data_IF_382861018269
#
_entry.id   IF_382861018269
#
_cell.length_a   1.000
_cell.length_b   1.000
_cell.length_c   1.000
_cell.angle_alpha   90.00
_cell.angle_beta   90.00
_cell.angle_gamma   90.00
#
_symmetry.space_group_name_H-M   'P 1'
#
loop_
_entity.id
_entity.type
_entity.pdbx_description
1 polymer ?
#
# COMPACT_ATOMS: atom_id res chain seq x y z
N UNK A 1 -4.90 -4.33 -36.51
CA UNK A 1 -3.65 -3.59 -36.71
C UNK A 1 -3.56 -2.63 -37.97
N UNK A 2 -3.49 -3.02 -39.25
CA UNK A 2 -3.87 -2.25 -40.04
C UNK A 2 -5.38 -1.35 -40.70
N UNK A 3 -6.37 -2.48 -40.33
CA UNK A 3 -7.69 -1.76 -40.40
C UNK A 3 -7.72 -0.91 -39.40
N UNK A 4 -7.96 -1.06 -37.91
CA UNK A 4 -8.32 -0.42 -37.36
C UNK A 4 -7.73 1.16 -37.34
N UNK A 5 -6.69 1.12 -37.67
CA UNK A 5 -5.68 2.86 -37.99
C UNK A 5 -6.34 3.27 -38.87
N UNK A 6 -6.87 2.50 -40.35
CA UNK A 6 -7.35 2.85 -40.94
C UNK A 6 -8.73 3.82 -41.27
N UNK A 7 -9.81 2.77 -39.62
CA UNK A 7 -10.92 3.06 -39.36
C UNK A 7 -10.78 4.34 -38.74
N UNK A 8 -9.82 4.49 -37.66
CA UNK A 8 -9.44 5.80 -37.17
C UNK A 8 -9.10 7.21 -37.89
N UNK A 9 -7.94 6.85 -38.89
CA UNK A 9 -7.52 7.96 -39.98
C UNK A 9 -8.75 8.43 -40.68
N UNK A 10 -9.86 7.77 -40.95
CA UNK A 10 -10.92 7.78 -41.15
C UNK A 10 -12.11 8.77 -40.91
N UNK A 11 -12.51 8.21 -39.50
CA UNK A 11 -13.20 9.04 -39.02
C UNK A 11 -12.73 10.51 -38.20
N UNK A 12 -11.31 10.68 -38.35
CA UNK A 12 -10.67 12.16 -37.74
C UNK A 12 -10.47 12.65 -39.29
N UNK A 13 -10.89 12.03 -40.39
CA UNK A 13 -10.58 13.10 -41.45
C UNK A 13 -11.68 13.76 -41.59
N UNK A 14 -12.94 13.47 -41.30
CA UNK A 14 -14.44 14.71 -41.19
C UNK A 14 -13.97 15.50 -40.20
N UNK A 15 -13.39 15.77 -39.32
CA UNK A 15 -12.75 16.58 -37.87
C UNK A 15 -11.13 17.36 -38.15
N UNK A 16 -10.75 17.01 -38.79
CA UNK A 16 -9.31 17.57 -38.83
C UNK A 16 -8.92 18.50 -40.03
N UNK A 17 -8.24 18.94 -40.03
CA UNK A 17 -7.56 19.67 -41.38
C UNK A 17 -6.44 19.42 -41.74
N UNK A 18 -6.05 19.52 -43.23
CA UNK A 18 -5.07 18.59 -43.94
C UNK A 18 -4.26 18.47 -42.88
N UNK A 19 -3.49 19.59 -42.43
CA UNK A 19 -2.11 19.90 -41.42
C UNK A 19 -2.59 18.91 -40.43
N UNK A 20 -3.20 19.29 -39.73
CA UNK A 20 -3.56 18.13 -38.83
C UNK A 20 -4.14 16.80 -38.56
N UNK A 21 -4.38 16.78 -40.01
CA UNK A 21 -4.10 15.10 -40.13
C UNK A 21 -2.86 14.80 -40.49
N UNK A 22 -2.42 15.52 -41.11
CA UNK A 22 -0.41 14.99 -41.38
C UNK A 22 -0.09 14.74 -40.12
N UNK A 23 0.07 15.56 -39.32
CA UNK A 23 0.36 15.48 -38.23
C UNK A 23 0.04 14.15 -37.00
N UNK A 24 -1.36 13.99 -37.45
CA UNK A 24 -1.71 12.48 -36.64
C UNK A 24 -1.22 11.24 -37.24
N UNK A 25 -1.13 11.41 -38.82
CA UNK A 25 -0.63 10.83 -39.57
C UNK A 25 0.65 10.13 -39.38
N UNK A 26 1.97 11.21 -38.78
CA UNK A 26 3.75 11.46 -38.16
C UNK A 26 3.04 10.49 -37.04
N UNK A 27 2.23 10.97 -35.83
CA UNK A 27 2.57 10.40 -34.84
C UNK A 27 2.53 9.01 -34.44
N UNK A 28 0.84 8.63 -35.53
CA UNK A 28 0.59 6.58 -35.48
C UNK A 28 1.76 6.59 -36.07
N UNK A 29 2.41 6.97 -37.33
CA UNK A 29 3.64 6.15 -38.15
C UNK A 29 4.81 6.06 -37.36
N UNK A 30 5.05 7.22 -36.12
CA UNK A 30 6.13 7.05 -34.76
C UNK A 30 6.00 5.78 -33.98
N UNK A 31 4.56 6.45 -33.44
CA UNK A 31 4.01 5.34 -32.72
C UNK A 31 3.76 4.32 -32.84
N UNK A 32 3.45 4.09 -34.08
CA UNK A 32 3.63 2.36 -34.20
C UNK A 32 4.80 1.63 -34.80
N UNK A 33 5.39 2.52 -36.04
CA UNK A 33 7.07 2.14 -36.02
C UNK A 33 7.79 1.95 -34.94
N UNK A 34 8.22 3.32 -33.53
CA UNK A 34 8.73 2.78 -32.44
C UNK A 34 8.28 1.70 -31.81
N UNK A 35 6.98 1.49 -32.05
CA UNK A 35 6.42 0.01 -31.12
C UNK A 35 7.15 -1.09 -31.26
N UNK A 36 7.88 -0.83 -30.69
CA UNK A 36 8.45 -2.28 -29.83
C UNK A 36 7.36 -2.99 -28.88
N UNK A 37 6.32 -2.59 -29.54
CA UNK A 37 4.57 -2.94 -28.96
C UNK A 37 4.80 -4.69 -28.77
N UNK A 38 5.52 -5.79 -29.39
CA UNK A 38 6.02 -7.01 -29.24
C UNK A 38 6.76 -7.53 -27.84
N UNK A 39 7.41 -7.02 -27.29
CA UNK A 39 7.86 -6.90 -25.42
C UNK A 39 6.69 -7.38 -24.77
N UNK A 40 6.19 -5.99 -24.34
CA UNK A 40 4.73 -5.83 -24.05
C UNK A 40 3.79 -7.09 -23.88
N UNK A 41 3.44 -7.47 -24.87
CA UNK A 41 2.21 -8.70 -25.20
C UNK A 41 3.00 -10.40 -24.47
N UNK A 42 4.48 -10.21 -24.11
CA UNK A 42 4.84 -11.36 -24.13
C UNK A 42 5.04 -11.11 -22.19
N UNK A 43 4.82 -9.61 -21.76
CA UNK A 43 5.50 -9.64 -20.28
C UNK A 43 4.27 -10.53 -19.56
N UNK A 44 4.31 -11.24 -18.52
CA UNK A 44 3.36 -11.73 -17.95
C UNK A 44 2.24 -10.87 -16.76
N UNK A 45 1.56 -11.14 -16.23
CA UNK A 45 0.99 -10.46 -14.75
C UNK A 45 1.64 -10.62 -13.84
N UNK A 46 3.08 -11.90 -13.78
CA UNK A 46 3.74 -11.98 -12.81
C UNK A 46 5.13 -11.12 -12.74
N UNK A 47 5.36 -11.06 -13.77
CA UNK A 47 6.40 -9.87 -14.70
C UNK A 47 5.92 -8.17 -14.12
N UNK A 48 4.72 -7.59 -14.62
CA UNK A 48 4.38 -6.77 -14.08
C UNK A 48 4.76 -6.36 -12.57
N UNK A 49 4.21 -7.23 -11.75
CA UNK A 49 4.06 -7.42 -10.30
C UNK A 49 5.69 -7.25 -9.68
N UNK A 50 6.71 -8.01 -10.59
CA UNK A 50 7.75 -8.08 -9.39
C UNK A 50 8.40 -6.70 -10.21
N UNK A 51 8.32 -5.98 -10.74
CA UNK A 51 8.60 -5.24 -11.67
C UNK A 51 8.43 -3.85 -10.62
N UNK A 52 6.90 -4.25 -10.30
CA UNK A 52 6.32 -3.34 -9.60
C UNK A 52 6.81 -3.25 -7.88
N UNK A 53 7.24 -4.39 -7.23
CA UNK A 53 7.83 -4.71 -5.88
C UNK A 53 8.72 -4.28 -6.04
N UNK A 54 9.79 -4.48 -7.22
CA UNK A 54 11.33 -4.10 -7.16
C UNK A 54 11.29 -2.43 -7.18
N UNK A 55 10.80 -1.84 -8.30
CA UNK A 55 10.50 -0.36 -7.63
C UNK A 55 10.18 0.05 -6.38
N UNK A 56 9.12 -0.61 -5.87
CA UNK A 56 9.16 -0.08 -4.11
C UNK A 56 9.60 0.15 -3.24
N UNK A 57 10.36 -1.51 -3.33
CA UNK A 57 11.56 -1.48 -2.81
C UNK A 57 13.03 -0.48 -3.33
N UNK A 58 13.16 -0.45 -4.10
CA UNK A 58 13.51 0.87 -4.27
C UNK A 58 13.92 1.96 -4.14
N UNK A 59 12.04 2.51 -3.98
CA UNK A 59 11.95 3.50 -3.55
C UNK A 59 11.63 3.45 -1.38
N UNK A 60 12.14 2.78 -1.00
CA UNK A 60 12.17 2.68 0.14
C UNK A 60 11.29 2.11 1.36
N UNK A 61 10.63 1.45 0.48
CA UNK A 61 9.49 0.80 1.18
C UNK A 61 9.74 -0.47 1.74
N UNK A 62 8.81 -0.97 3.21
CA UNK A 62 10.21 -1.82 4.15
C UNK A 62 9.04 -3.49 3.80
N UNK A 63 9.70 -4.46 4.17
CA UNK A 63 9.71 -5.76 3.65
C UNK A 63 8.45 -6.20 3.86
N UNK A 64 7.70 -5.75 4.86
CA UNK A 64 6.54 -5.42 5.45
C UNK A 64 5.36 -5.14 4.12
N UNK A 65 5.57 -4.03 4.00
CA UNK A 65 5.20 -3.16 3.07
C UNK A 65 5.24 -3.80 1.33
N UNK A 66 6.13 -4.43 1.06
CA UNK A 66 6.27 -5.14 0.03
C UNK A 66 5.42 -6.60 -0.19
N UNK A 67 5.50 -7.17 1.03
CA UNK A 67 4.57 -8.55 1.02
C UNK A 67 3.38 -8.50 1.12
N UNK A 68 2.92 -6.92 1.80
CA UNK A 68 1.73 -6.82 1.88
C UNK A 68 1.10 -6.51 0.24
N UNK A 69 1.77 -5.55 -0.31
CA UNK A 69 1.37 -5.38 -1.49
C UNK A 69 1.40 -6.51 -2.76
N UNK A 70 2.22 -7.69 -2.65
CA UNK A 70 2.48 -8.76 -3.23
C UNK A 70 1.03 -9.74 -3.11
N UNK A 71 0.77 -9.67 -2.00
CA UNK A 71 -0.23 -10.27 -1.36
C UNK A 71 -1.76 -10.06 -2.12
N UNK A 72 -1.95 -8.87 -1.90
CA UNK A 72 -3.32 -8.16 -2.14
C UNK A 72 -3.20 -8.21 -4.12
N UNK A 73 -2.27 -7.61 -4.31
CA UNK A 73 -1.82 -7.77 -5.94
C UNK A 73 -2.47 -9.14 -6.61
N UNK A 74 -1.64 -9.69 -5.85
CA UNK A 74 -1.74 -11.97 -6.23
C UNK A 74 -3.35 -12.25 -6.47
N UNK A 75 -3.84 -11.96 -5.45
CA UNK A 75 -4.74 -12.40 -5.29
C UNK A 75 -5.70 -11.66 -5.97
N UNK A 76 -5.80 -10.54 -6.02
CA UNK A 76 -6.12 -9.96 -6.95
C UNK A 76 -6.21 -10.46 -8.91
N UNK A 77 -4.72 -10.62 -8.95
CA UNK A 77 -4.66 -11.35 -10.66
C UNK A 77 -5.01 -12.27 -10.48
N UNK A 78 -5.21 -13.29 -9.60
CA UNK A 78 -5.66 -14.81 -9.88
C UNK A 78 -6.67 -15.08 -9.75
N UNK A 79 -7.63 -14.07 -8.83
CA UNK A 79 -9.01 -13.69 -9.07
C UNK A 79 -9.69 -13.58 -10.43
N UNK A 80 -9.24 -12.04 -11.41
CA UNK A 80 -9.83 -11.88 -12.10
C UNK A 80 -9.27 -12.23 -13.56
N UNK A 81 -8.06 -13.25 -13.48
CA UNK A 81 -7.41 -14.41 -14.42
C UNK A 81 -7.35 -13.56 -15.93
N UNK A 82 -6.79 -12.49 -15.90
CA UNK A 82 -6.92 -11.95 -17.85
C UNK A 82 -5.53 -10.96 -17.05
N UNK A 83 -4.85 -10.55 -18.50
CA UNK A 83 -3.78 -9.68 -18.21
C UNK A 83 -4.12 -8.19 -18.20
N UNK A 84 -3.18 -7.95 -16.63
CA UNK A 84 -3.26 -6.76 -15.99
C UNK A 84 -3.96 -5.05 -16.91
N UNK A 85 -3.20 -5.42 -18.13
CA UNK A 85 -3.51 -4.08 -19.40
C UNK A 85 -4.56 -4.34 -19.77
N UNK A 86 -5.62 -5.61 -19.37
CA UNK A 86 -7.34 -5.51 -19.93
C UNK A 86 -8.13 -5.01 -18.91
N UNK A 87 -7.83 -5.00 -17.25
CA UNK A 87 -8.31 -4.83 -16.43
C UNK A 87 -9.13 -3.55 -16.25
N UNK A 88 -10.43 -3.71 -16.35
CA UNK A 88 -11.27 -2.57 -15.92
C UNK A 88 -11.41 -2.20 -15.06
N UNK A 89 -12.17 -1.06 -14.79
CA UNK A 89 -12.89 -0.10 -13.50
C UNK A 89 -14.03 -1.08 -12.76
N UNK A 90 -14.90 -1.35 -13.71
CA UNK A 90 -16.07 -2.20 -13.38
C UNK A 90 -15.40 -4.22 -12.54
N UNK A 91 -14.57 -4.19 -13.20
CA UNK A 91 -13.97 -5.82 -12.74
C UNK A 91 -13.24 -5.60 -11.33
N UNK A 92 -12.27 -4.29 -11.22
CA UNK A 92 -11.91 -4.04 -9.71
C UNK A 92 -13.19 -3.93 -8.78
N UNK A 93 -14.58 -2.95 -9.16
CA UNK A 93 -15.55 -3.09 -8.22
C UNK A 93 -16.22 -4.16 -8.28
N UNK A 94 -16.39 -5.35 -9.01
CA UNK A 94 -17.01 -6.67 -8.54
C UNK A 94 -16.11 -7.14 -7.80
N UNK A 95 -15.02 -6.83 -8.12
CA UNK A 95 -13.57 -8.09 -7.34
C UNK A 95 -13.52 -7.07 -5.60
N UNK A 96 -13.54 -6.06 -5.35
CA UNK A 96 -13.41 -5.34 -4.13
C UNK A 96 -15.12 -5.99 -3.49
N UNK A 97 -15.92 -5.94 -4.00
CA UNK A 97 -17.56 -6.29 -3.35
C UNK A 97 -17.57 -7.96 -2.89
N UNK A 98 -16.91 -8.76 -4.05
CA UNK A 98 -17.26 -10.07 -3.73
C UNK A 98 -16.09 -10.44 -2.80
N UNK A 99 -14.79 -10.10 -2.94
CA UNK A 99 -13.80 -10.35 -1.43
C UNK A 99 -14.41 -10.03 -0.40
N UNK A 100 -15.01 -8.63 -0.43
CA UNK A 100 -15.90 -8.37 1.05
C UNK A 100 -16.79 -9.41 1.64
N UNK A 101 -17.59 -9.80 0.60
CA UNK A 101 -18.57 -10.97 1.02
C UNK A 101 -17.99 -12.22 1.12
N UNK A 102 -17.08 -12.89 0.36
CA UNK A 102 -16.20 -14.16 0.75
C UNK A 102 -15.62 -14.29 1.95
N UNK A 103 -14.94 -12.86 2.35
CA UNK A 103 -13.76 -13.03 3.24
C UNK A 103 -14.54 -12.38 4.53
N UNK A 104 -15.70 -11.75 4.62
CA UNK A 104 -16.42 -11.30 5.76
C UNK A 104 -15.88 -10.30 6.56
N UNK A 105 -14.93 -9.27 5.56
CA UNK A 105 -14.23 -8.15 5.83
C UNK A 105 -14.14 -6.73 6.20
N UNK A 106 -14.39 -6.27 6.93
CA UNK A 106 -14.40 -5.23 7.49
C UNK A 106 -14.26 -3.75 6.36
N UNK A 107 -15.16 -2.82 6.00
CA UNK A 107 -14.80 -1.68 5.09
C UNK A 107 -13.41 -1.00 5.38
N UNK A 108 -12.61 -1.19 6.95
CA UNK A 108 -11.20 -0.19 6.37
C UNK A 108 -10.55 -1.38 5.69
N UNK A 109 -10.76 -3.35 5.83
CA UNK A 109 -9.86 -3.70 4.84
C UNK A 109 -10.17 -4.14 3.62
N UNK A 110 -11.35 -3.67 3.04
CA UNK A 110 -11.44 -3.08 2.06
C UNK A 110 -10.74 -1.92 1.42
N UNK A 111 -10.80 -0.70 2.17
CA UNK A 111 -10.07 0.41 2.20
C UNK A 111 -8.83 0.15 1.84
N UNK A 112 -8.32 -0.79 2.52
CA UNK A 112 -6.80 -0.83 2.61
C UNK A 112 -6.40 -1.74 0.96
N UNK A 113 -7.11 -2.95 0.70
CA UNK A 113 -6.82 -3.50 -0.39
C UNK A 113 -6.54 -2.41 -1.91
N UNK A 114 -8.05 -1.83 -1.99
CA UNK A 114 -8.44 -0.72 -2.85
C UNK A 114 -7.24 0.18 -2.74
N UNK A 115 -6.01 0.77 -1.72
CA UNK A 115 -5.05 1.56 -1.91
C UNK A 115 -4.17 1.13 -2.38
N UNK A 116 -3.66 -0.62 -2.13
CA UNK A 116 -2.59 -1.22 -2.35
C UNK A 116 -2.71 -1.42 -4.37
N UNK A 117 -4.11 -1.43 -4.47
CA UNK A 117 -4.61 -2.13 -6.02
C UNK A 117 -4.29 -0.39 -6.98
N UNK A 118 -4.75 0.75 -5.97
CA UNK A 118 -4.50 2.11 -6.58
C UNK A 118 -3.10 2.44 -7.04
N UNK A 119 -2.07 1.94 -6.03
CA UNK A 119 -0.73 2.36 -6.18
C UNK A 119 -0.30 1.79 -7.20
N UNK A 120 -0.79 0.07 -7.45
CA UNK A 120 -0.18 -0.90 -8.42
C UNK A 120 -0.65 -0.02 -10.01
N UNK A 121 -1.96 0.00 -10.21
CA UNK A 121 -2.21 0.74 -11.55
C UNK A 121 -2.07 2.01 -11.98
N UNK A 122 -1.32 2.79 -10.73
CA UNK A 122 -1.20 3.96 -10.80
C UNK A 122 0.24 4.24 -11.46
N UNK A 123 1.36 2.97 -10.78
CA UNK A 123 2.46 2.85 -11.23
C UNK A 123 2.40 2.54 -12.66
N UNK A 124 1.73 1.57 -12.89
CA UNK A 124 1.48 0.69 -14.42
C UNK A 124 1.48 1.95 -15.71
N UNK A 125 0.53 2.89 -14.87
CA UNK A 125 -0.12 4.18 -15.66
C UNK A 125 1.27 5.26 -15.71
N UNK A 126 1.91 5.66 -14.41
CA UNK A 126 3.39 6.14 -14.86
C UNK A 126 4.64 5.51 -15.65
N UNK A 127 4.68 4.05 -15.28
CA UNK A 127 5.17 3.63 -16.02
C UNK A 127 5.08 3.24 -17.60
N UNK A 128 3.47 4.34 -18.65
CA UNK A 128 3.18 3.68 -19.51
C UNK A 128 2.83 3.10 -20.30
N UNK A 129 2.70 1.90 -19.17
CA UNK A 129 2.02 0.08 -19.87
C UNK A 129 0.44 0.16 -19.54
N UNK A 130 -0.30 1.00 -18.94
CA UNK A 130 -1.83 1.34 -19.04
C UNK A 130 -1.66 3.15 -19.62
N UNK A 131 -2.41 3.75 -20.25
CA UNK A 131 -3.12 4.79 -20.88
C UNK A 131 -3.33 5.60 -19.68
N UNK A 132 -4.43 4.84 -19.13
CA UNK A 132 -5.35 5.44 -17.57
C UNK A 132 -5.34 4.38 -17.00
N UNK A 133 -5.55 4.54 -15.28
CA UNK A 133 -5.80 3.77 -14.38
C UNK A 133 -7.25 3.69 -14.15
N UNK A 134 -7.49 2.34 -13.83
CA UNK A 134 -8.97 2.16 -13.83
C UNK A 134 -8.97 2.14 -12.35
N UNK A 135 -8.53 2.47 -11.20
CA UNK A 135 -8.89 2.45 -10.06
C UNK A 135 -9.24 3.91 -9.94
N UNK A 136 -8.78 5.29 -10.59
CA UNK A 136 -9.04 6.54 -10.51
C UNK A 136 -10.43 6.91 -10.30
N UNK A 137 -11.66 6.06 -10.94
CA UNK A 137 -13.19 5.79 -10.30
C UNK A 137 -13.42 5.33 -9.50
N UNK A 138 -12.58 4.83 -8.63
CA UNK A 138 -13.05 3.80 -7.35
C UNK A 138 -11.96 4.92 -6.37
N UNK A 139 -13.15 5.52 -5.73
CA UNK A 139 -13.21 6.23 -4.14
C UNK A 139 -12.92 5.06 -3.08
N UNK A 140 -12.33 6.02 -2.05
CA UNK A 140 -12.06 5.51 -0.63
C UNK A 140 -13.59 5.21 -0.21
N UNK A 141 -13.50 3.86 0.65
CA UNK A 141 -14.50 3.35 1.34
C UNK A 141 -14.92 4.56 2.36
N UNK A 142 -15.69 4.95 2.24
CA UNK A 142 -16.71 5.52 3.48
C UNK A 142 -17.21 4.69 4.79
N UNK A 143 -15.55 4.86 5.95
CA UNK A 143 -16.22 4.05 7.27
C UNK A 143 -16.24 4.93 8.31
N UNK A 144 -16.79 4.62 9.48
CA UNK A 144 -17.22 5.84 10.28
C UNK A 144 -15.73 5.43 11.43
N UNK A 145 -16.01 6.74 11.94
CA UNK A 145 -14.65 6.70 13.00
C UNK A 145 -15.58 6.19 13.98
N UNK A 146 -14.45 5.45 14.74
CA UNK A 146 -15.31 4.53 16.26
C UNK A 146 -14.76 5.17 17.25
N UNK A 147 -15.15 5.04 18.28
CA UNK A 147 -14.01 6.01 19.36
C UNK A 147 -13.70 4.31 19.92
N UNK A 148 -12.40 4.23 19.93
CA UNK A 148 -12.07 2.89 20.53
C UNK A 148 -12.16 3.50 22.10
N UNK A 149 -12.36 1.66 22.90
CA UNK A 149 -12.79 1.89 24.18
C UNK A 149 -11.22 2.42 24.37
N UNK A 150 -10.51 2.96 25.74
CA UNK A 150 -9.38 2.67 26.37
C UNK A 150 -9.32 2.08 27.54
N UNK A 151 -8.45 1.28 27.90
CA UNK A 151 -8.62 0.43 29.61
C UNK A 151 -8.92 1.74 30.44
N UNK A 152 -9.53 1.36 31.51
CA UNK A 152 -9.78 2.06 32.68
C UNK A 152 -8.51 1.85 33.98
N UNK A 153 -7.97 2.75 34.51
CA UNK A 153 -7.05 2.72 35.29
C UNK A 153 -7.03 1.52 36.26
N UNK A 154 -8.48 1.29 37.04
CA UNK A 154 -8.39 0.42 37.87
C UNK A 154 -8.18 -1.19 37.26
N UNK A 155 -8.23 -1.70 36.03
CA UNK A 155 -8.05 -2.60 35.00
C UNK A 155 -6.67 -2.57 34.99
N UNK A 156 -5.97 -1.63 34.85
CA UNK A 156 -4.53 -1.82 34.74
C UNK A 156 -3.84 -2.06 35.80
N UNK A 157 -4.27 -1.27 37.00
CA UNK A 157 -3.95 -2.10 38.45
C UNK A 157 -3.86 -3.32 38.80
N UNK A 158 -5.29 -4.00 38.35
CA UNK A 158 -5.48 -5.27 38.61
C UNK A 158 -4.20 -5.73 38.00
N UNK A 159 -4.29 -5.00 36.16
CA UNK A 159 -3.24 -6.07 35.37
C UNK A 159 -1.78 -6.13 36.33
N UNK A 160 -1.26 -4.99 36.91
CA UNK A 160 -0.28 -4.67 37.40
C UNK A 160 -0.06 -5.67 38.64
N UNK A 161 -1.69 -6.01 39.25
CA UNK A 161 -1.26 -7.14 40.79
C UNK A 161 -1.39 -8.72 40.48
N UNK A 162 -1.86 -8.36 38.96
CA UNK A 162 -1.90 -9.93 38.90
C UNK A 162 -0.23 -10.40 37.94
N UNK A 163 -0.03 -9.76 37.57
CA UNK A 163 1.70 -9.80 36.83
C UNK A 163 2.72 -10.05 37.97
N UNK A 164 2.63 -12.16 37.54
CA UNK A 164 3.42 -12.80 39.13
C UNK A 164 4.94 -12.66 38.46
N UNK A 165 5.79 -12.14 37.28
CA UNK A 165 6.79 -12.19 36.51
C UNK A 165 7.11 -10.86 36.80
N UNK A 166 8.03 -10.02 37.50
CA UNK A 166 8.99 -8.51 37.31
C UNK A 166 9.21 -8.04 36.12
N UNK A 167 9.62 -9.07 35.16
CA UNK A 167 9.92 -8.59 33.94
C UNK A 167 8.54 -7.97 32.56
N UNK A 168 7.19 -8.50 33.06
CA UNK A 168 6.15 -8.32 32.69
C UNK A 168 5.26 -7.25 33.07
N UNK A 169 5.48 -6.80 34.02
CA UNK A 169 5.26 -5.94 35.36
C UNK A 169 6.00 -4.65 34.57
N UNK A 170 7.43 -5.05 34.83
CA UNK A 170 8.38 -3.44 34.18
C UNK A 170 7.75 -3.37 32.83
N UNK A 171 7.56 -4.45 31.90
CA UNK A 171 7.49 -4.26 30.36
C UNK A 171 5.75 -3.33 30.33
N UNK A 172 4.95 -3.20 31.13
CA UNK A 172 3.63 -2.85 31.71
C UNK A 172 3.26 -1.35 32.00
N UNK A 173 4.58 -1.14 32.93
CA UNK A 173 4.82 -0.10 33.43
C UNK A 173 6.06 0.76 32.18
N UNK A 174 6.33 0.65 31.84
CA UNK A 174 7.55 1.00 30.85
C UNK A 174 6.30 1.60 29.46
N UNK A 175 5.46 0.43 29.16
CA UNK A 175 4.64 1.02 27.87
C UNK A 175 3.63 2.53 28.21
N UNK A 176 3.30 1.88 29.48
CA UNK A 176 2.41 3.05 29.94
C UNK A 176 2.82 4.55 30.32
N UNK A 177 4.03 4.46 30.93
CA UNK A 177 4.72 6.00 30.85
C UNK A 177 5.54 6.11 29.83
N UNK A 178 5.74 5.40 29.03
CA UNK A 178 6.28 6.09 27.62
C UNK A 178 5.49 6.25 26.50
N UNK A 179 4.30 5.72 26.63
CA UNK A 179 3.96 5.76 25.28
C UNK A 179 4.34 4.98 23.81
N UNK A 180 5.36 4.07 23.82
CA UNK A 180 5.96 4.05 22.54
C UNK A 180 4.95 2.56 22.34
N UNK A 181 5.31 1.96 21.04
CA UNK A 181 4.50 1.18 20.44
C UNK A 181 5.36 -0.08 20.93
N UNK A 182 4.64 -1.52 20.91
CA UNK A 182 5.17 -2.91 21.14
C UNK A 182 5.99 -3.03 20.21
N UNK A 183 6.35 -2.30 19.02
CA UNK A 183 7.06 -2.84 17.88
C UNK A 183 8.60 -2.17 18.66
N UNK A 184 8.22 -0.77 18.93
CA UNK A 184 9.68 -0.37 19.68
C UNK A 184 10.27 -1.03 20.79
N UNK A 185 9.37 -1.48 21.83
CA UNK A 185 9.76 -1.42 22.67
C UNK A 185 10.41 -3.04 22.82
N UNK A 186 9.87 -3.80 21.50
CA UNK A 186 10.73 -5.22 21.09
C UNK A 186 12.24 -5.25 20.59
N UNK A 187 12.34 -3.75 20.02
CA UNK A 187 13.66 -3.60 19.69
C UNK A 187 14.57 -2.61 20.28
N UNK A 188 14.16 -2.57 21.22
CA UNK A 188 14.85 -1.41 22.59
C UNK A 188 15.96 -2.03 23.03
N UNK A 189 17.04 -1.92 23.44
CA UNK A 189 18.30 -2.35 24.08
C UNK A 189 18.43 -1.30 25.67
N UNK A 190 19.49 -2.13 26.43
CA UNK A 190 19.42 -1.71 27.40
C UNK A 190 19.93 -0.40 27.17
N UNK A 191 21.33 -0.60 26.28
CA UNK A 191 22.23 0.92 26.26
C UNK A 191 21.39 2.07 25.76
N UNK A 192 20.20 1.57 24.68
CA UNK A 192 19.60 2.34 24.48
C UNK A 192 18.55 3.98 25.66
N UNK A 193 18.79 2.73 26.96
CA UNK A 193 18.28 3.64 27.91
C UNK A 193 19.09 4.17 28.65
N UNK A 194 18.46 5.72 28.73
CA UNK A 194 19.12 6.63 30.31
C UNK A 194 18.81 6.44 31.42
N UNK A 195 18.72 5.59 32.23
CA UNK A 195 18.40 5.67 33.35
C UNK A 195 18.54 7.07 34.75
N UNK A 196 19.93 7.28 34.12
CA UNK A 196 19.57 8.98 34.70
C UNK A 196 18.56 9.79 34.72
N UNK A 197 18.60 10.33 33.05
CA UNK A 197 17.71 11.10 32.71
C UNK A 197 16.00 10.60 32.48
N UNK A 198 15.88 9.34 32.33
CA UNK A 198 14.75 8.56 32.34
C UNK A 198 13.91 8.99 31.19
N UNK A 199 15.19 9.00 30.08
CA UNK A 199 14.39 8.93 29.05
C UNK A 199 15.17 7.50 27.88
N UNK A 200 14.71 7.04 26.99
CA UNK A 200 14.69 6.21 25.90
C UNK A 200 14.72 7.06 24.14
N UNK A 201 15.85 6.55 23.22
CA UNK A 201 15.52 6.41 21.97
C UNK A 201 15.34 5.43 21.29
N UNK A 202 14.24 5.81 20.70
CA UNK A 202 12.89 4.81 19.73
C UNK A 202 13.06 5.17 18.75
N UNK A 203 13.28 4.05 18.04
CA UNK A 203 13.03 4.31 16.25
C UNK A 203 11.72 4.00 15.68
N UNK A 204 10.89 4.61 15.42
CA UNK A 204 9.67 4.79 14.28
C UNK A 204 9.50 4.54 13.51
N UNK A 205 8.64 4.22 12.64
CA UNK A 205 8.43 3.76 11.13
C UNK A 205 9.17 4.88 10.01
N UNK A 206 9.45 4.32 9.49
CA UNK A 206 10.80 4.79 9.02
C UNK A 206 11.94 5.71 8.86
N UNK A 207 12.62 4.90 9.87
CA UNK A 207 13.93 5.00 10.57
C UNK A 207 13.71 6.22 11.33
N UNK A 208 12.72 7.19 11.81
CA UNK A 208 12.67 8.33 12.53
C UNK A 208 12.49 7.74 14.21
N UNK A 209 14.08 8.23 14.59
CA UNK A 209 14.09 8.19 16.08
C UNK A 209 13.39 9.52 16.80
N UNK A 210 13.29 9.02 17.84
CA UNK A 210 12.34 9.78 19.06
C UNK A 210 12.65 9.69 20.37
N UNK A 211 13.06 10.36 21.27
CA UNK A 211 13.17 10.29 22.58
C UNK A 211 11.94 10.21 23.19
N UNK A 212 11.80 9.16 24.29
CA UNK A 212 10.59 9.14 24.94
C UNK A 212 10.82 9.05 26.50
N UNK A 213 9.93 9.21 27.23
CA UNK A 213 10.34 9.67 28.72
C UNK A 213 9.42 8.79 29.95
N UNK A 214 10.13 7.77 30.58
CA UNK A 214 9.71 7.32 31.99
C UNK A 214 9.72 7.50 32.94
N UNK A 215 8.58 7.47 33.86
CA UNK A 215 8.22 8.00 35.33
C UNK A 215 9.45 7.80 36.46
N UNK A 216 9.26 7.60 37.14
CA UNK A 216 10.23 7.51 38.29
C UNK A 216 9.90 6.20 39.29
N UNK A 217 8.25 5.65 39.19
CA UNK A 217 8.25 4.12 39.35
C UNK A 217 8.37 2.94 37.87
N UNK A 218 8.80 3.38 37.00
CA UNK A 218 9.03 2.49 36.12
C UNK A 218 10.43 2.90 36.06
N UNK A 219 11.18 3.60 36.61
CA UNK A 219 12.89 3.35 36.87
C UNK A 219 13.29 2.36 37.89
N UNK A 220 12.48 2.68 39.33
CA UNK A 220 12.52 1.23 40.02
C UNK A 220 11.78 -0.54 39.67
N UNK A 221 11.26 -0.17 38.30
CA UNK A 221 11.10 -1.49 38.24
C UNK A 221 11.54 -2.29 37.32
N UNK A 222 12.12 -1.33 36.30
CA UNK A 222 13.24 -1.98 35.01
C UNK A 222 14.74 -1.87 35.82
#
# INVERSE_FOLDING_TARGET
MGREIYDIINDMAEVLNASQMQKLQEVLVKRLSENTVSDYWQTTNVDFLDMFLTAKHLEGCSDKTIRYYRCNIEKMLDTINIPVIKITTEMLRKYLVEYQTINNCGKVTIDNIRRSLSTFFSWLEEEDYIIKSPMKRIHKVKTAVIVKDTIPDEKIEILRDNCNNLRDRAMIDFLLSTGIRVGELVRLNIDDIDFSERECVVYGKGDKERKAYFDAKTKFIC
#
